data_IF_664495917738
#
_entry.id   IF_664495917738
#
_cell.length_a   1.000
_cell.length_b   1.000
_cell.length_c   1.000
_cell.angle_alpha   90.00
_cell.angle_beta   90.00
_cell.angle_gamma   90.00
#
_symmetry.space_group_name_H-M   'P 1'
#
loop_
_entity.id
_entity.type
_entity.pdbx_description
1 polymer ?
#
# COMPACT_ATOMS: atom_id res chain seq x y z
N UNK A 1 -43.88 -7.26 36.04
CA UNK A 1 -42.54 -7.96 35.85
C UNK A 1 -41.49 -6.82 36.04
N UNK A 2 -40.49 -7.19 36.73
CA UNK A 2 -39.55 -6.47 37.21
C UNK A 2 -38.78 -5.97 35.89
N UNK A 3 -38.44 -5.10 35.72
CA UNK A 3 -36.88 -4.01 34.98
C UNK A 3 -35.80 -4.80 35.88
N UNK A 4 -35.35 -5.71 35.35
CA UNK A 4 -33.85 -5.85 35.67
C UNK A 4 -32.81 -5.06 35.36
N UNK A 5 -31.97 -4.44 36.27
CA UNK A 5 -31.16 -3.66 35.68
C UNK A 5 -30.02 -4.11 35.54
N UNK A 6 -29.24 -4.28 34.61
CA UNK A 6 -28.13 -4.62 33.74
C UNK A 6 -26.65 -3.53 34.46
N UNK A 7 -25.80 -4.57 35.61
CA UNK A 7 -24.66 -4.08 35.71
C UNK A 7 -23.85 -3.68 35.18
N UNK A 8 -23.44 -1.94 34.62
CA UNK A 8 -22.44 -1.53 34.59
C UNK A 8 -21.14 -1.92 34.70
N UNK A 9 -20.34 -2.65 34.72
CA UNK A 9 -18.87 -2.71 34.39
C UNK A 9 -18.15 -2.92 33.45
N UNK A 10 -17.80 -2.16 32.84
CA UNK A 10 -16.43 -2.26 31.77
C UNK A 10 -15.42 -2.36 32.51
N UNK A 11 -14.38 -3.13 32.06
CA UNK A 11 -13.25 -2.59 32.92
C UNK A 11 -12.79 -1.95 31.90
N UNK A 12 -12.20 -0.76 32.31
CA UNK A 12 -11.25 0.17 31.76
C UNK A 12 -10.28 0.21 32.23
N UNK A 13 -9.37 -0.51 31.21
CA UNK A 13 -7.95 -0.07 31.36
C UNK A 13 -6.96 -1.11 30.14
N UNK A 14 -6.73 -0.76 28.74
CA UNK A 14 -5.69 -1.05 28.35
C UNK A 14 -4.30 -1.19 28.70
N UNK A 15 -3.42 -0.98 29.19
CA UNK A 15 -2.18 0.18 29.79
C UNK A 15 -1.57 0.48 28.76
N UNK A 16 -2.00 1.80 28.31
CA UNK A 16 -1.11 2.48 27.35
C UNK A 16 0.61 2.23 28.02
N UNK A 17 0.98 1.80 27.50
CA UNK A 17 2.58 1.44 27.94
C UNK A 17 2.94 3.40 27.17
N UNK A 18 3.14 4.10 28.45
CA UNK A 18 3.90 5.47 27.67
C UNK A 18 5.44 4.95 26.96
N UNK A 19 5.17 5.29 25.41
CA UNK A 19 6.74 5.47 24.83
C UNK A 19 7.28 6.54 25.47
N UNK A 20 8.64 6.45 25.26
CA UNK A 20 9.41 7.09 25.73
C UNK A 20 9.21 8.76 24.72
N UNK A 21 9.04 9.52 25.69
CA UNK A 21 9.16 10.87 24.62
C UNK A 21 10.61 11.38 24.91
N UNK A 22 10.62 12.08 23.71
CA UNK A 22 12.35 12.74 24.37
C UNK A 22 12.42 13.84 25.06
N UNK A 23 12.92 13.70 26.28
CA UNK A 23 12.96 14.69 27.04
C UNK A 23 13.79 16.03 26.65
N UNK A 24 13.57 17.12 26.33
CA UNK A 24 14.36 18.61 25.49
C UNK A 24 15.44 18.41 25.67
N UNK A 25 16.01 19.05 24.62
CA UNK A 25 17.30 19.16 24.18
C UNK A 25 18.70 18.20 24.19
N UNK A 26 18.61 17.57 23.66
CA UNK A 26 20.28 17.11 22.93
C UNK A 26 19.89 15.85 21.68
N UNK A 27 20.73 16.69 20.88
CA UNK A 27 20.39 16.03 19.43
C UNK A 27 21.46 14.75 19.42
N UNK A 28 19.87 13.54 19.76
CA UNK A 28 20.77 12.41 19.89
C UNK A 28 21.60 12.00 18.81
N UNK A 29 22.66 11.09 18.77
CA UNK A 29 23.76 11.25 17.52
C UNK A 29 23.30 9.95 17.14
N UNK A 30 22.89 10.12 15.59
CA UNK A 30 22.32 9.32 14.78
C UNK A 30 23.41 8.43 14.24
N UNK A 31 23.13 7.25 14.05
CA UNK A 31 24.48 6.39 13.06
C UNK A 31 25.01 7.23 11.69
N UNK A 32 25.83 7.40 11.47
CA UNK A 32 26.23 7.68 10.13
C UNK A 32 26.03 6.58 9.39
N UNK A 33 24.81 6.85 8.67
CA UNK A 33 24.09 5.97 7.60
C UNK A 33 25.50 5.35 7.08
N UNK A 34 25.48 4.28 6.27
CA UNK A 34 26.19 3.58 5.41
C UNK A 34 25.70 4.26 3.83
N UNK A 35 26.59 4.43 3.21
CA UNK A 35 26.53 5.18 1.76
C UNK A 35 25.68 3.93 0.43
N UNK A 36 26.12 2.35 0.82
CA UNK A 36 25.81 1.69 0.03
C UNK A 36 24.80 1.15 1.01
N UNK A 37 23.75 1.12 -0.04
CA UNK A 37 22.22 0.03 0.16
C UNK A 37 22.11 -1.38 -0.13
N UNK A 38 21.91 -1.86 0.60
CA UNK A 38 21.37 -3.40 0.17
C UNK A 38 20.00 -3.88 0.99
N UNK A 39 19.22 -3.96 0.44
CA UNK A 39 17.86 -4.05 0.55
C UNK A 39 17.75 -5.34 0.75
N UNK A 40 16.70 -5.63 1.85
CA UNK A 40 15.67 -6.46 1.67
C UNK A 40 15.03 -6.57 1.37
N UNK A 41 14.13 -6.98 0.37
CA UNK A 41 12.50 -6.29 0.11
C UNK A 41 11.73 -7.73 0.67
N UNK A 42 11.20 -7.71 1.92
CA UNK A 42 9.96 -8.76 2.07
C UNK A 42 8.73 -8.60 1.89
N UNK A 43 8.25 -9.94 1.39
CA UNK A 43 6.38 -9.65 1.30
C UNK A 43 6.51 -9.04 -0.56
N UNK A 44 7.77 -9.62 -0.96
CA UNK A 44 7.75 -8.30 -2.24
C UNK A 44 6.80 -7.97 -3.12
N UNK A 45 5.82 -8.89 -3.32
CA UNK A 45 4.78 -9.20 -4.25
C UNK A 45 5.26 -8.64 -5.91
N UNK A 46 5.02 -7.30 -6.18
CA UNK A 46 5.12 -7.46 -7.58
C UNK A 46 6.34 -6.01 -7.78
N UNK A 47 7.06 -6.30 -6.77
CA UNK A 47 8.11 -5.38 -6.57
C UNK A 47 7.90 -3.64 -6.41
N UNK A 48 6.57 -3.43 -5.78
CA UNK A 48 6.05 -1.90 -5.11
C UNK A 48 7.14 -0.94 -4.63
N UNK A 49 7.47 -1.51 -3.47
CA UNK A 49 8.66 -1.01 -2.31
C UNK A 49 10.00 -0.55 -3.10
N UNK A 50 10.62 -1.92 -4.17
CA UNK A 50 11.42 -1.93 -4.99
C UNK A 50 11.48 -0.16 -6.09
N UNK A 51 10.38 -0.27 -6.65
CA UNK A 51 9.76 1.06 -7.81
C UNK A 51 9.88 1.97 -6.65
N UNK A 52 9.45 2.04 -5.54
CA UNK A 52 9.80 3.42 -4.45
C UNK A 52 10.43 3.84 -4.08
N UNK A 53 11.50 3.00 -3.83
CA UNK A 53 12.74 3.14 -3.31
C UNK A 53 13.66 3.89 -4.32
N UNK A 54 13.86 3.14 -5.64
CA UNK A 54 14.40 3.94 -6.74
C UNK A 54 14.01 4.91 -7.23
N UNK A 55 12.57 5.37 -7.12
CA UNK A 55 12.45 6.87 -7.12
C UNK A 55 12.53 7.83 -6.06
N UNK A 56 12.66 7.13 -4.97
CA UNK A 56 12.89 7.94 -3.87
C UNK A 56 14.47 8.47 -3.82
N UNK A 57 15.42 7.40 -4.09
CA UNK A 57 17.16 7.42 -4.18
C UNK A 57 17.29 8.65 -5.83
N UNK A 58 16.42 8.86 -6.72
CA UNK A 58 16.78 8.96 -8.05
C UNK A 58 17.41 10.73 -8.03
N UNK A 59 17.49 10.79 -6.94
CA UNK A 59 17.50 12.62 -6.83
C UNK A 59 18.31 12.95 -5.12
N UNK A 60 19.32 11.68 -4.65
CA UNK A 60 19.75 11.41 -3.34
C UNK A 60 20.92 10.98 -3.62
N UNK A 61 22.14 11.67 -3.52
CA UNK A 61 23.25 11.53 -3.67
C UNK A 61 23.73 11.01 -2.90
N UNK A 62 23.39 10.89 -1.79
CA UNK A 62 24.17 10.56 -0.40
C UNK A 62 24.12 9.06 0.10
N UNK A 63 23.13 8.18 -1.39
CA UNK A 63 23.05 6.56 -0.76
C UNK A 63 23.17 6.20 -2.64
N UNK A 64 23.96 4.97 -2.46
CA UNK A 64 23.84 4.15 -3.48
C UNK A 64 23.35 3.08 -3.61
N UNK A 65 22.30 2.13 -4.64
CA UNK A 65 21.78 1.69 -4.34
C UNK A 65 22.12 0.42 -4.78
N UNK A 66 22.60 -0.58 -3.64
CA UNK A 66 23.96 -1.96 -4.32
C UNK A 66 23.74 -3.02 -4.51
N UNK A 67 22.39 -3.57 -3.60
CA UNK A 67 21.77 -5.00 -4.10
C UNK A 67 20.29 -4.67 -3.70
N UNK A 68 19.56 -5.61 -4.10
CA UNK A 68 18.27 -5.99 -3.72
C UNK A 68 18.01 -7.49 -3.38
N UNK A 69 17.32 -7.94 -2.57
CA UNK A 69 17.22 -9.21 -2.30
C UNK A 69 15.69 -9.64 -2.21
N UNK A 70 14.74 -9.50 -3.02
CA UNK A 70 13.43 -9.36 -3.11
C UNK A 70 13.06 -11.15 -2.25
N UNK A 71 12.29 -11.13 -1.45
CA UNK A 71 11.63 -12.35 -0.63
C UNK A 71 10.05 -12.36 -1.10
N UNK A 72 9.52 -13.79 -1.58
CA UNK A 72 8.05 -13.68 -1.86
C UNK A 72 8.04 -15.29 -1.80
N UNK A 73 7.35 -15.71 -1.58
CA UNK A 73 6.59 -16.95 -1.33
C UNK A 73 5.45 -17.73 -2.77
N UNK A 74 4.61 -16.29 -3.35
CA UNK A 74 4.31 -16.30 -4.46
C UNK A 74 4.50 -16.14 -5.60
N UNK A 75 4.83 -17.58 -6.33
CA UNK A 75 5.28 -17.57 -7.72
C UNK A 75 4.93 -16.66 -8.82
N UNK A 76 3.45 -16.61 -8.66
CA UNK A 76 3.12 -15.78 -9.52
C UNK A 76 3.50 -14.29 -9.42
N UNK A 77 3.68 -13.93 -8.35
CA UNK A 77 3.93 -12.54 -7.56
C UNK A 77 5.93 -12.68 -8.09
N UNK A 78 6.41 -13.38 -7.72
CA UNK A 78 7.96 -13.84 -8.45
C UNK A 78 8.51 -13.38 -10.15
N UNK A 79 7.37 -14.51 -10.59
CA UNK A 79 6.99 -14.08 -12.27
C UNK A 79 7.07 -12.69 -12.59
N UNK A 80 5.95 -12.23 -11.77
CA UNK A 80 5.96 -10.81 -12.41
C UNK A 80 7.10 -9.36 -12.02
N UNK A 81 7.59 -9.77 -10.60
CA UNK A 81 8.52 -9.14 -10.56
C UNK A 81 9.44 -9.17 -11.10
N UNK A 82 10.19 -10.63 -11.58
CA UNK A 82 11.54 -10.78 -12.19
C UNK A 82 11.38 -9.87 -14.31
N UNK A 83 9.97 -10.39 -14.49
CA UNK A 83 9.65 -9.99 -15.67
C UNK A 83 10.09 -8.28 -15.91
N UNK A 84 9.81 -7.55 -14.56
CA UNK A 84 10.40 -5.97 -14.92
C UNK A 84 11.34 -5.78 -13.72
N UNK A 85 12.60 -6.79 -13.54
CA UNK A 85 13.38 -5.81 -13.09
C UNK A 85 14.63 -6.98 -13.46
N UNK A 86 14.32 -8.36 -14.02
CA UNK A 86 16.08 -8.65 -14.70
C UNK A 86 16.73 -8.29 -15.61
N UNK A 87 15.85 -7.21 -16.29
CA UNK A 87 17.09 -6.48 -17.22
C UNK A 87 17.61 -5.49 -16.44
N UNK A 88 17.20 -5.12 -15.30
CA UNK A 88 17.81 -3.68 -14.07
C UNK A 88 19.35 -4.66 -14.14
N UNK A 89 20.36 -4.12 -14.68
CA UNK A 89 21.89 -4.87 -14.32
C UNK A 89 22.40 -3.06 -13.38
N UNK A 90 22.34 -2.61 -13.50
CA UNK A 90 22.26 -1.07 -12.56
C UNK A 90 22.35 -1.68 -10.80
N UNK A 91 21.58 -2.84 -10.46
CA UNK A 91 21.76 -2.88 -9.13
C UNK A 91 21.77 -4.34 -9.18
N UNK A 92 22.68 -5.05 -7.68
CA UNK A 92 22.50 -6.48 -7.78
C UNK A 92 21.36 -7.02 -7.38
N UNK A 93 20.66 -7.64 -8.13
CA UNK A 93 19.15 -8.09 -7.86
C UNK A 93 19.58 -9.86 -7.85
N UNK A 94 18.44 -10.70 -6.66
CA UNK A 94 18.47 -11.81 -6.25
C UNK A 94 16.35 -11.72 -5.53
N UNK A 95 15.95 -12.64 -6.33
CA UNK A 95 14.87 -12.88 -5.86
C UNK A 95 15.33 -14.48 -4.86
N UNK A 96 14.30 -14.52 -3.40
CA UNK A 96 14.68 -15.74 -2.88
C UNK A 96 12.79 -15.97 -2.80
N UNK A 97 12.43 -17.35 -3.29
CA UNK A 97 11.46 -18.38 -3.51
C UNK A 97 11.12 -18.42 -2.01
N UNK A 98 10.95 -17.88 -1.26
CA UNK A 98 11.05 -18.70 0.31
C UNK A 98 9.83 -18.06 0.84
N UNK A 99 8.80 -18.97 2.04
CA UNK A 99 8.28 -18.38 3.28
C UNK A 99 9.16 -17.95 3.91
N UNK A 100 8.73 -16.60 4.48
CA UNK A 100 9.41 -15.82 5.28
C UNK A 100 9.31 -16.25 6.76
N UNK A 101 8.48 -17.04 7.35
CA UNK A 101 8.66 -17.84 8.49
C UNK A 101 9.25 -18.53 8.52
N UNK A 102 10.22 -19.01 7.33
CA UNK A 102 11.26 -19.86 7.65
C UNK A 102 12.93 -18.86 7.13
N UNK A 103 13.20 -18.11 7.43
CA UNK A 103 13.86 -17.18 6.73
C UNK A 103 14.94 -17.40 8.81
N UNK A 104 16.44 -17.58 8.34
CA UNK A 104 16.72 -17.36 9.28
C UNK A 104 17.97 -16.26 8.96
N UNK A 105 18.96 -15.68 10.20
CA UNK A 105 19.91 -14.89 10.17
C UNK A 105 20.86 -14.87 9.31
N UNK A 106 20.73 -15.78 8.56
CA UNK A 106 22.11 -15.75 7.00
C UNK A 106 21.32 -15.47 5.83
N UNK A 107 19.84 -15.14 5.93
CA UNK A 107 18.95 -14.32 4.97
C UNK A 107 19.44 -13.16 4.85
N UNK A 108 19.11 -12.42 5.99
CA UNK A 108 19.30 -10.94 6.39
C UNK A 108 20.56 -10.66 6.40
N UNK A 109 21.66 -11.86 7.20
CA UNK A 109 23.24 -10.58 7.42
C UNK A 109 23.45 -10.24 6.26
N UNK A 110 23.96 -8.92 6.95
CA UNK A 110 24.74 -7.67 5.61
C UNK A 110 23.38 -6.76 4.79
N UNK A 111 22.09 -6.64 5.41
CA UNK A 111 21.38 -6.27 4.65
C UNK A 111 20.69 -5.07 5.52
N UNK A 112 21.41 -3.70 5.10
CA UNK A 112 21.08 -2.84 5.71
C UNK A 112 20.08 -1.90 5.33
N UNK A 113 18.86 -1.89 5.12
CA UNK A 113 17.41 -1.67 4.65
C UNK A 113 16.75 -2.91 4.48
N UNK A 114 15.69 -2.93 4.96
CA UNK A 114 14.55 -3.75 5.18
C UNK A 114 13.30 -3.05 4.88
N UNK A 115 12.56 -3.33 3.69
CA UNK A 115 11.36 -2.92 3.35
C UNK A 115 10.53 -4.14 3.14
N UNK A 116 9.17 -4.09 4.16
CA UNK A 116 8.00 -4.65 4.14
C UNK A 116 6.74 -4.10 4.26
N UNK A 117 5.74 -5.39 3.42
CA UNK A 117 4.31 -5.05 3.69
C UNK A 117 3.80 -6.65 4.00
N UNK A 118 3.93 -6.43 5.13
CA UNK A 118 3.43 -7.91 5.67
C UNK A 118 1.66 -8.26 5.49
N UNK A 119 1.35 -9.10 4.79
CA UNK A 119 -0.04 -9.24 4.72
C UNK A 119 -0.69 -9.38 6.25
N UNK A 120 -2.24 -8.40 5.97
CA UNK A 120 -2.69 -8.29 7.19
C UNK A 120 -3.94 -9.04 7.84
N UNK A 121 -3.72 -9.99 7.53
CA UNK A 121 -4.90 -11.07 7.93
C UNK A 121 -4.59 -11.49 9.34
N UNK A 122 -4.96 -11.53 10.20
CA UNK A 122 -6.55 -11.37 10.57
C UNK A 122 -6.93 -9.74 11.00
N UNK A 123 -6.49 -8.62 10.95
CA UNK A 123 -6.71 -7.43 11.53
C UNK A 123 -7.77 -6.95 10.83
N UNK A 124 -8.53 -7.57 9.79
CA UNK A 124 -9.71 -6.99 9.30
C UNK A 124 -11.06 -7.36 9.97
N UNK A 125 -11.83 -6.08 10.58
CA UNK A 125 -13.52 -6.59 11.51
C UNK A 125 -14.14 -6.75 10.16
N UNK A 126 -13.93 -7.97 10.08
CA UNK A 126 -15.31 -8.87 9.58
C UNK A 126 -16.31 -9.25 10.33
N UNK A 127 -17.40 -8.87 10.57
CA UNK A 127 -18.43 -10.14 11.76
C UNK A 127 -18.63 -11.27 11.82
N UNK A 128 -17.83 -11.39 12.37
CA UNK A 128 -17.37 -13.15 12.65
C UNK A 128 -16.02 -13.58 13.43
N UNK A 129 -15.32 -12.32 13.33
CA UNK A 129 -14.01 -12.51 13.95
C UNK A 129 -14.13 -12.45 15.38
N UNK A 130 -14.24 -13.32 15.85
CA UNK A 130 -14.28 -13.88 17.66
C UNK A 130 -12.83 -13.69 17.63
N UNK A 131 -12.44 -13.21 18.72
CA UNK A 131 -10.91 -13.70 19.68
C UNK A 131 -11.10 -14.69 19.44
N UNK A 132 -9.96 -15.10 18.10
CA UNK A 132 -9.68 -16.54 18.08
C UNK A 132 -7.67 -16.78 17.91
N UNK A 133 -7.27 -16.42 19.27
CA UNK A 133 -5.54 -16.95 19.20
C UNK A 133 -4.97 -18.28 18.13
N UNK A 134 -5.70 -18.38 16.93
CA UNK A 134 -5.00 -19.34 16.15
C UNK A 134 -3.95 -18.10 15.40
N UNK A 135 -2.59 -18.26 15.48
CA UNK A 135 -1.39 -17.16 14.67
C UNK A 135 -1.78 -18.11 13.22
N UNK A 136 -1.92 -17.44 12.54
CA UNK A 136 -2.34 -17.50 10.90
C UNK A 136 -1.06 -17.31 10.58
N UNK A 137 -0.76 -18.28 9.72
CA UNK A 137 0.50 -18.08 8.82
C UNK A 137 1.66 -16.86 8.92
N UNK A 138 0.81 -15.59 8.35
CA UNK A 138 0.76 -14.60 8.34
C UNK A 138 1.24 -13.80 9.28
N UNK A 139 0.65 -14.49 11.10
CA UNK A 139 0.88 -13.19 11.93
C UNK A 139 2.60 -14.43 12.28
N UNK A 140 2.55 -15.38 11.61
CA UNK A 140 4.01 -15.93 12.09
C UNK A 140 5.49 -15.83 11.44
N UNK A 141 5.00 -15.29 10.13
CA UNK A 141 6.03 -14.87 9.50
C UNK A 141 6.60 -13.43 9.88
N UNK A 142 5.47 -12.37 10.24
CA UNK A 142 5.99 -11.08 10.76
C UNK A 142 6.78 -11.30 12.17
N UNK A 143 6.26 -12.14 13.32
CA UNK A 143 6.56 -12.94 14.27
C UNK A 143 7.94 -13.32 14.25
N UNK A 144 8.24 -14.18 13.05
CA UNK A 144 9.47 -14.82 12.62
C UNK A 144 10.32 -12.98 12.24
N UNK A 145 9.89 -12.48 11.16
CA UNK A 145 10.97 -11.28 11.87
C UNK A 145 11.17 -10.33 12.85
N UNK A 146 10.26 -10.33 13.39
CA UNK A 146 10.73 -9.36 14.83
C UNK A 146 11.70 -9.99 15.71
N UNK A 147 11.60 -11.59 15.43
CA UNK A 147 12.49 -12.52 16.26
C UNK A 147 13.54 -12.23 15.87
N UNK A 148 14.15 -12.10 14.26
CA UNK A 148 15.16 -12.39 13.60
C UNK A 148 15.69 -10.61 13.88
N UNK A 149 14.63 -9.55 13.98
CA UNK A 149 15.12 -8.29 14.19
C UNK A 149 16.16 -8.05 15.53
N UNK A 150 15.09 -8.72 16.86
CA UNK A 150 15.62 -8.79 17.57
C UNK A 150 17.36 -9.10 18.04
N UNK A 151 17.41 -10.18 17.39
CA UNK A 151 18.30 -11.14 17.91
C UNK A 151 19.49 -11.09 16.85
N UNK A 152 19.70 -10.42 15.76
CA UNK A 152 20.64 -10.23 14.24
C UNK A 152 22.06 -9.39 15.15
N UNK A 153 23.19 -9.67 15.03
CA UNK A 153 23.98 -8.94 15.37
C UNK A 153 24.43 -7.83 14.88
N UNK A 154 24.44 -7.38 13.45
CA UNK A 154 24.04 -6.02 12.95
C UNK A 154 22.67 -6.13 12.50
N UNK A 155 21.78 -5.56 12.89
CA UNK A 155 19.99 -4.60 12.67
C UNK A 155 20.91 -3.75 11.50
N UNK A 156 19.36 -3.58 10.40
CA UNK A 156 19.40 -2.97 9.80
C UNK A 156 19.55 -1.55 10.09
N UNK A 157 19.93 -0.54 9.03
CA UNK A 157 20.61 0.98 9.60
C UNK A 157 18.80 1.49 9.43
N UNK A 158 17.74 0.85 8.50
CA UNK A 158 16.76 1.39 8.04
C UNK A 158 15.63 -0.25 7.77
N UNK A 159 14.37 0.60 8.44
CA UNK A 159 12.87 -0.06 8.54
C UNK A 159 12.34 0.97 7.49
N UNK A 160 11.67 0.23 7.32
CA UNK A 160 10.23 0.27 6.20
C UNK A 160 9.13 0.17 6.59
N UNK A 161 7.91 0.21 6.79
CA UNK A 161 6.58 -1.07 6.87
C UNK A 161 5.35 -0.40 6.17
N UNK A 162 5.13 -1.10 5.24
CA UNK A 162 3.33 -0.60 4.84
C UNK A 162 2.40 -1.51 5.67
N UNK A 163 1.49 -1.17 5.84
CA UNK A 163 0.37 -2.15 6.56
C UNK A 163 -1.12 -1.37 6.37
N UNK A 164 -2.13 -1.79 6.54
CA UNK A 164 -3.47 -1.57 6.90
C UNK A 164 -3.78 -0.31 7.98
N UNK A 165 -4.75 0.19 7.65
CA UNK A 165 -5.12 1.40 8.76
C UNK A 165 -5.03 0.77 10.03
N UNK A 166 -6.01 -0.35 10.21
CA UNK A 166 -6.57 -1.18 11.81
C UNK A 166 -4.93 -1.72 12.10
N UNK A 167 -3.77 -1.76 11.83
CA UNK A 167 -2.66 -2.09 12.16
C UNK A 167 -2.01 -1.24 13.52
N UNK A 168 -2.26 -0.06 12.82
CA UNK A 168 -2.08 1.14 14.73
C UNK A 168 -2.68 0.80 15.89
N UNK A 169 -3.65 -0.15 15.75
CA UNK A 169 -4.19 0.04 16.99
C UNK A 169 -4.34 -1.86 17.13
N UNK A 170 -3.26 -2.58 16.89
CA UNK A 170 -3.30 -4.05 17.15
C UNK A 170 -1.97 -4.54 18.24
N UNK A 171 -2.23 -4.99 18.64
CA UNK A 171 -1.06 -5.80 19.81
C UNK A 171 0.26 -5.73 19.14
N UNK A 172 0.17 -6.73 17.60
CA UNK A 172 1.43 -6.78 16.75
C UNK A 172 2.10 -5.53 16.52
N UNK A 173 1.40 -4.51 16.31
CA UNK A 173 1.98 -3.49 16.36
C UNK A 173 2.74 -2.87 17.68
N UNK A 174 1.89 -2.76 18.88
CA UNK A 174 2.65 -2.29 19.99
C UNK A 174 3.83 -3.63 20.31
N UNK A 175 3.98 -4.99 19.57
CA UNK A 175 4.85 -6.03 19.91
C UNK A 175 6.14 -5.30 18.62
N UNK A 176 5.75 -4.29 17.83
CA UNK A 176 6.80 -4.24 17.12
C UNK A 176 7.82 -2.97 17.17
N UNK A 177 6.72 -1.97 18.01
CA UNK A 177 7.07 -1.01 18.72
C UNK A 177 8.52 -1.62 19.93
N UNK A 178 8.05 -2.45 20.73
CA UNK A 178 8.92 -2.98 21.35
C UNK A 178 9.98 -3.65 21.08
N UNK A 179 10.32 -4.03 19.85
CA UNK A 179 11.36 -4.91 19.07
C UNK A 179 12.16 -3.30 18.66
N UNK A 180 11.71 -2.47 18.03
CA UNK A 180 12.51 -1.22 17.26
C UNK A 180 12.81 -0.46 19.06
N UNK A 181 12.14 -0.37 20.21
CA UNK A 181 12.92 0.26 21.19
C UNK A 181 14.11 -0.56 21.34
N UNK A 182 14.30 -1.94 21.69
CA UNK A 182 15.20 -2.61 22.71
C UNK A 182 16.22 -2.15 21.23
N UNK A 183 16.08 -2.44 19.92
CA UNK A 183 17.11 -2.56 19.25
C UNK A 183 17.80 -0.90 18.51
N UNK A 184 17.19 -0.08 19.29
CA UNK A 184 17.53 1.19 19.71
C UNK A 184 17.25 2.33 18.23
N UNK A 185 15.74 2.20 17.67
CA UNK A 185 15.31 2.79 16.63
C UNK A 185 14.54 4.18 16.68
N UNK A 186 14.64 5.30 16.07
CA UNK A 186 13.78 6.59 16.05
C UNK A 186 12.96 6.00 14.66
N UNK A 187 11.84 6.38 15.01
CA UNK A 187 10.94 5.97 14.06
C UNK A 187 9.40 6.88 13.85
N UNK A 188 8.81 7.01 12.88
CA UNK A 188 8.17 7.79 12.68
C UNK A 188 6.17 7.24 11.82
N UNK A 189 5.33 6.75 12.43
CA UNK A 189 4.42 7.02 12.17
C UNK A 189 3.85 7.89 11.31
N UNK A 190 2.82 7.15 9.87
CA UNK A 190 1.95 7.58 8.76
C UNK A 190 0.74 7.06 8.67
N UNK A 191 -0.39 7.76 8.59
CA UNK A 191 -1.62 7.25 8.17
C UNK A 191 -2.36 8.06 6.49
N UNK A 192 -1.83 7.28 5.27
CA UNK A 192 -1.43 8.65 4.02
C UNK A 192 -2.30 7.57 3.67
N UNK A 193 -3.12 8.68 2.43
CA UNK A 193 -3.82 8.22 1.07
C UNK A 193 -3.40 8.66 -0.01
N UNK A 194 -3.45 7.82 -1.41
CA UNK A 194 -3.23 8.43 -2.37
C UNK A 194 -3.87 10.00 -3.04
N UNK A 195 -5.05 9.95 -1.97
CA UNK A 195 -6.07 11.26 -2.13
C UNK A 195 -5.38 12.58 -1.89
N UNK A 196 -4.35 12.10 -0.86
CA UNK A 196 -3.78 13.30 -1.04
C UNK A 196 -2.05 13.61 -2.00
N UNK A 197 -1.70 12.66 -3.09
CA UNK A 197 -0.83 13.07 -3.68
C UNK A 197 -1.43 13.11 -5.23
N UNK A 198 -2.52 13.56 -5.33
CA UNK A 198 -3.62 13.66 -6.80
C UNK A 198 -3.69 12.67 -7.27
N UNK A 199 -4.02 11.44 -6.33
CA UNK A 199 -4.24 9.96 -6.98
C UNK A 199 -5.69 9.86 -7.00
N UNK A 200 -6.54 10.04 -7.67
CA UNK A 200 -7.81 9.29 -7.91
C UNK A 200 -8.32 7.79 -6.79
N UNK A 201 -7.65 7.60 -6.02
CA UNK A 201 -7.67 6.00 -5.51
C UNK A 201 -8.14 6.50 -3.79
N UNK A 202 -8.88 6.18 -3.29
CA UNK A 202 -9.35 6.11 -1.71
C UNK A 202 -8.62 5.01 -1.11
N UNK A 203 -7.10 4.67 -0.68
CA UNK A 203 -6.68 3.55 0.12
C UNK A 203 -5.71 3.90 1.11
N UNK A 204 -6.06 4.14 2.13
CA UNK A 204 -5.76 4.98 3.01
C UNK A 204 -4.56 3.80 4.04
N UNK A 205 -3.44 3.87 4.01
CA UNK A 205 -2.81 2.81 4.21
C UNK A 205 -1.41 3.78 6.14
N UNK A 206 -0.96 2.70 6.53
CA UNK A 206 -0.54 3.07 7.82
C UNK A 206 1.40 2.51 7.36
N UNK A 207 1.89 3.37 7.72
CA UNK A 207 3.43 3.33 7.30
C UNK A 207 4.32 3.35 8.62
N UNK A 208 5.67 2.73 8.93
CA UNK A 208 6.34 3.15 9.61
C UNK A 208 7.24 3.27 8.68
N UNK A 209 8.69 4.70 9.05
CA UNK A 209 9.62 4.67 8.66
C UNK A 209 10.41 5.11 9.78
N UNK A 210 11.72 4.26 10.00
CA UNK A 210 12.63 3.95 11.25
C UNK A 210 13.94 3.84 10.98
N UNK A 211 14.57 4.52 11.78
CA UNK A 211 16.79 4.64 11.73
C UNK A 211 16.93 4.18 13.07
N UNK A 212 17.94 3.36 12.71
CA UNK A 212 19.25 3.07 13.74
C UNK A 212 19.56 4.25 14.71
N UNK A 213 19.64 4.27 16.00
CA UNK A 213 20.41 5.51 16.34
C UNK A 213 21.83 4.28 17.15
N UNK A 214 22.74 5.28 17.48
CA UNK A 214 24.12 4.29 18.04
C UNK A 214 24.21 3.43 19.04
N UNK A 215 22.96 3.51 19.74
CA UNK A 215 23.01 2.64 21.05
C UNK A 215 21.22 2.05 21.13
N UNK A 216 21.32 0.23 20.95
CA UNK A 216 20.42 -0.38 21.67
C UNK A 216 19.49 0.46 23.04
N UNK A 217 17.91 0.50 23.30
CA UNK A 217 17.56 0.77 24.26
C UNK A 217 17.02 1.90 24.19
N UNK A 218 18.11 3.04 23.43
CA UNK A 218 17.76 4.14 23.57
C UNK A 218 16.60 4.69 22.10
N UNK A 219 15.88 4.03 21.56
CA UNK A 219 14.75 3.78 20.46
C UNK A 219 13.16 4.50 21.40
N UNK A 220 13.02 5.64 20.31
CA UNK A 220 11.23 5.89 20.92
C UNK A 220 10.69 6.86 19.35
N UNK A 221 9.56 6.59 19.80
CA UNK A 221 9.03 7.40 18.79
C UNK A 221 9.02 8.55 18.17
N UNK A 222 8.58 9.20 17.81
CA UNK A 222 8.19 10.76 17.19
C UNK A 222 6.52 10.54 17.50
N UNK A 223 6.47 11.90 18.28
CA UNK A 223 5.38 11.92 18.91
C UNK A 223 3.96 12.29 18.18
N UNK A 224 4.20 12.72 16.59
CA UNK A 224 2.93 12.88 15.85
C UNK A 224 2.89 11.91 15.00
N UNK A 225 1.67 11.18 14.63
CA UNK A 225 1.62 10.63 13.29
C UNK A 225 1.30 11.44 12.18
N UNK A 226 1.96 11.48 10.93
CA UNK A 226 2.06 12.16 9.90
C UNK A 226 0.84 11.86 9.20
N UNK A 227 -0.26 12.90 9.37
CA UNK A 227 -1.80 12.34 8.08
C UNK A 227 -1.28 13.38 7.39
N UNK A 228 -0.47 14.23 7.00
CA UNK A 228 -0.70 14.63 5.28
C UNK A 228 0.78 14.94 5.33
N UNK A 229 0.85 15.35 3.59
CA UNK A 229 2.04 15.12 3.09
C UNK A 229 2.75 16.93 3.63
N UNK A 230 4.10 17.16 4.02
CA UNK A 230 4.70 18.27 4.54
C UNK A 230 4.52 19.62 3.26
N UNK A 231 4.95 18.97 1.94
CA UNK A 231 4.78 19.97 0.90
C UNK A 231 3.37 19.38 0.02
N UNK A 232 2.19 19.66 0.45
CA UNK A 232 1.57 19.11 -0.77
C UNK A 232 1.98 19.92 -2.06
N UNK A 233 1.98 18.30 -3.09
CA UNK A 233 1.88 18.63 -4.70
C UNK A 233 1.86 20.04 -5.09
N UNK A 234 2.18 20.82 -5.93
CA UNK A 234 1.23 22.05 -6.08
C UNK A 234 0.42 22.32 -7.18
N UNK A 235 -0.73 22.82 -6.21
CA UNK A 235 -2.34 22.61 -7.03
C UNK A 235 -1.82 23.11 -8.53
N UNK A 236 -2.27 22.21 -9.28
CA UNK A 236 -2.55 22.20 -10.80
C UNK A 236 -2.97 23.44 -11.08
N UNK A 237 -2.65 24.47 -12.08
CA UNK A 237 -2.36 26.35 -12.16
C UNK A 237 -3.72 26.45 -11.99
N UNK A 238 -4.18 27.91 -11.02
CA UNK A 238 -5.35 28.27 -11.20
C UNK A 238 -6.11 28.51 -12.78
N UNK A 239 -7.16 28.42 -12.88
CA UNK A 239 -7.94 28.54 -14.42
C UNK A 239 -8.36 27.56 -14.86
N UNK A 240 -8.70 26.25 -14.55
CA UNK A 240 -9.51 24.88 -14.86
C UNK A 240 -10.47 24.79 -14.69
N UNK A 241 -10.82 25.12 -13.36
CA UNK A 241 -12.48 24.33 -13.07
C UNK A 241 -13.01 25.28 -11.81
N UNK A 242 -13.61 26.59 -12.13
CA UNK A 242 -14.28 27.51 -11.58
C UNK A 242 -15.25 27.13 -10.89
N UNK A 243 -15.87 26.11 -10.57
CA UNK A 243 -17.27 25.93 -8.98
C UNK A 243 -16.77 24.58 -8.69
N UNK A 244 -17.22 24.77 -8.13
CA UNK A 244 -16.76 23.46 -6.72
C UNK A 244 -15.96 22.71 -6.74
N UNK A 245 -14.67 22.73 -6.20
CA UNK A 245 -14.06 21.56 -5.65
C UNK A 245 -13.95 21.57 -4.05
N UNK A 246 -14.57 20.69 -3.52
CA UNK A 246 -14.10 20.37 -1.91
C UNK A 246 -12.53 20.11 -2.03
N UNK A 247 -12.21 20.13 -0.75
CA UNK A 247 -10.83 20.40 0.09
C UNK A 247 -10.22 18.67 -0.37
N UNK A 248 -10.30 17.94 -1.66
CA UNK A 248 -9.57 16.66 -1.56
C UNK A 248 -9.12 16.78 -3.08
N UNK A 249 -7.96 17.49 -3.96
CA UNK A 249 -7.98 17.67 -5.28
C UNK A 249 -6.87 16.45 -5.99
N UNK A 250 -8.14 15.16 -5.93
CA UNK A 250 -7.12 14.41 -6.95
C UNK A 250 -6.90 14.67 -8.54
N UNK A 251 -6.32 14.39 -9.53
CA UNK A 251 -6.05 14.26 -10.98
C UNK A 251 -7.27 14.11 -11.15
N UNK A 252 -8.30 14.07 -11.71
CA UNK A 252 -9.22 13.50 -12.46
C UNK A 252 -9.28 11.84 -13.46
N UNK A 253 -9.86 10.94 -13.32
CA UNK A 253 -10.03 9.96 -13.30
C UNK A 253 -9.41 9.96 -15.18
N UNK A 254 -9.84 10.43 -15.72
CA UNK A 254 -9.17 10.77 -17.29
C UNK A 254 -7.62 10.20 -18.05
N UNK A 255 -6.55 11.20 -16.65
CA UNK A 255 -5.45 10.83 -16.49
C UNK A 255 -4.99 9.80 -17.00
N UNK A 256 -5.39 8.87 -15.65
CA UNK A 256 -5.06 7.24 -15.82
C UNK A 256 -6.09 5.98 -16.70
N UNK A 257 -6.73 6.76 -17.29
CA UNK A 257 -7.54 5.95 -18.44
C UNK A 257 -7.25 5.02 -19.67
N UNK A 258 -6.93 4.10 -20.34
CA UNK A 258 -6.37 3.86 -21.97
C UNK A 258 -7.40 4.26 -22.73
N UNK A 259 -7.45 4.41 -23.90
CA UNK A 259 -8.07 4.85 -24.60
C UNK A 259 -8.69 3.50 -24.97
N UNK A 260 -9.83 3.12 -25.61
CA UNK A 260 -9.99 1.86 -26.16
C UNK A 260 -9.13 1.59 -26.99
N UNK A 261 -8.74 2.32 -27.93
CA UNK A 261 -7.61 1.59 -29.01
C UNK A 261 -6.66 1.11 -28.36
N UNK A 262 -5.98 1.76 -27.47
CA UNK A 262 -5.08 0.61 -26.58
C UNK A 262 -5.47 -0.44 -25.77
N UNK A 263 -6.30 -0.53 -25.23
CA UNK A 263 -7.34 -1.52 -24.66
C UNK A 263 -7.76 -2.85 -25.57
N UNK A 264 -7.88 -2.92 -26.78
CA UNK A 264 -8.19 -3.25 -28.12
C UNK A 264 -7.10 -3.94 -28.44
N UNK A 265 -5.52 -2.89 -28.54
CA UNK A 265 -4.29 -3.97 -28.44
C UNK A 265 -4.03 -4.74 -27.40
N UNK A 266 -4.20 -4.54 -25.91
CA UNK A 266 -3.85 -5.19 -25.39
C UNK A 266 -4.62 -6.90 -25.03
N UNK A 267 -6.11 -6.79 -25.46
CA UNK A 267 -7.20 -7.45 -25.21
C UNK A 267 -7.62 -8.14 -26.66
N UNK A 268 -7.14 -7.47 -27.69
CA UNK A 268 -7.99 -7.73 -28.59
C UNK A 268 -9.51 -7.91 -28.50
N UNK A 269 -9.92 -9.54 -29.43
CA UNK A 269 -11.29 -9.60 -29.50
C UNK A 269 -11.92 -9.95 -27.77
N UNK A 270 -11.08 -10.08 -27.17
CA UNK A 270 -11.56 -10.34 -25.53
C UNK A 270 -11.84 -9.37 -24.79
N UNK A 271 -11.31 -8.35 -25.07
CA UNK A 271 -12.06 -6.62 -24.59
C UNK A 271 -13.04 -6.77 -23.72
N UNK A 272 -14.26 -6.99 -24.79
CA UNK A 272 -15.37 -6.59 -24.24
C UNK A 272 -15.65 -7.88 -23.14
N UNK A 273 -15.67 -9.32 -23.60
CA UNK A 273 -15.84 -10.45 -22.88
C UNK A 273 -15.10 -10.12 -21.44
N UNK A 274 -14.00 -9.28 -21.11
CA UNK A 274 -13.21 -9.50 -20.56
C UNK A 274 -13.43 -8.44 -18.92
N UNK A 275 -13.73 -7.09 -19.70
CA UNK A 275 -13.46 -6.28 -18.74
C UNK A 275 -15.18 -5.70 -18.96
N UNK A 276 -15.67 -5.36 -20.11
CA UNK A 276 -17.17 -4.65 -19.54
C UNK A 276 -18.21 -6.04 -18.54
N UNK A 277 -18.67 -5.57 -18.40
CA UNK A 277 -19.90 -5.60 -16.61
C UNK A 277 -21.18 -6.21 -17.50
N UNK A 278 -21.51 -7.34 -18.10
CA UNK A 278 -22.81 -8.21 -18.46
C UNK A 278 -23.92 -6.90 -18.21
N UNK A 279 -25.13 -6.54 -18.88
CA UNK A 279 -26.62 -6.85 -18.26
C UNK A 279 -27.03 -7.38 -17.16
N UNK A 280 -26.96 -8.58 -17.18
CA UNK A 280 -27.54 -9.63 -16.43
C UNK A 280 -27.15 -9.09 -15.17
N UNK A 281 -25.84 -8.90 -14.76
CA UNK A 281 -24.93 -8.66 -13.70
C UNK A 281 -25.55 -7.23 -12.94
N UNK A 282 -25.58 -6.16 -14.29
CA UNK A 282 -25.86 -4.88 -13.57
C UNK A 282 -27.39 -5.10 -13.81
N UNK A 283 -28.49 -5.53 -14.10
CA UNK A 283 -29.91 -5.56 -13.81
C UNK A 283 -30.49 -5.76 -12.48
N UNK A 284 -29.43 -6.56 -11.70
CA UNK A 284 -29.71 -7.27 -10.38
C UNK A 284 -30.23 -6.32 -9.34
N UNK A 285 -30.49 -6.30 -8.26
CA UNK A 285 -31.18 -5.25 -7.32
C UNK A 285 -30.05 -5.02 -6.52
N UNK A 286 -29.20 -5.56 -6.18
CA UNK A 286 -27.64 -5.02 -5.44
C UNK A 286 -26.81 -4.39 -6.17
N UNK A 287 -26.68 -3.91 -7.53
CA UNK A 287 -26.12 -3.06 -8.78
C UNK A 287 -26.16 -1.87 -8.41
N UNK A 288 -27.15 -1.76 -7.70
CA UNK A 288 -27.91 0.03 -6.88
C UNK A 288 -26.66 0.41 -6.32
N UNK A 289 -26.04 -0.88 -5.31
CA UNK A 289 -24.96 -0.39 -4.69
C UNK A 289 -23.91 -0.33 -5.02
N UNK A 290 -23.24 -0.26 -6.69
CA UNK A 290 -22.15 -0.32 -7.07
C UNK A 290 -21.36 1.01 -6.91
N UNK A 291 -19.91 1.22 -6.98
CA UNK A 291 -19.70 2.13 -6.99
C UNK A 291 -19.06 2.71 -8.56
N UNK A 292 -20.04 3.37 -9.52
CA UNK A 292 -19.43 3.64 -11.13
C UNK A 292 -18.94 5.13 -10.79
N UNK A 293 -18.13 4.98 -11.41
CA UNK A 293 -17.30 6.82 -11.89
C UNK A 293 -16.64 6.83 -13.56
N UNK A 294 -17.08 7.94 -14.12
CA UNK A 294 -17.03 8.56 -14.97
C UNK A 294 -15.07 8.93 -15.12
N UNK A 295 -14.78 9.91 -15.90
CA UNK A 295 -13.98 10.43 -16.37
C UNK A 295 -13.47 11.98 -15.84
N UNK A 296 -14.06 12.41 -15.31
CA UNK A 296 -14.52 13.50 -14.74
C UNK A 296 -14.35 13.70 -12.70
N UNK A 297 -14.36 11.86 -12.05
CA UNK A 297 -14.99 12.33 -11.50
C UNK A 297 -13.09 11.71 -10.44
N UNK A 298 -12.68 12.31 -9.37
CA UNK A 298 -11.60 12.31 -8.56
C UNK A 298 -11.35 11.26 -7.12
N UNK A 299 -12.68 10.55 -7.25
CA UNK A 299 -12.14 9.36 -6.29
C UNK A 299 -12.61 8.14 -6.89
N UNK A 300 -11.83 7.09 -6.56
CA UNK A 300 -12.17 5.36 -6.54
C UNK A 300 -12.07 5.06 -5.26
N UNK A 301 -13.17 3.75 -4.96
CA UNK A 301 -12.42 3.21 -3.81
C UNK A 301 -11.53 2.65 -3.65
N UNK A 302 -11.31 1.79 -2.91
CA UNK A 302 -9.46 1.22 -2.60
C UNK A 302 -9.61 -0.29 -3.68
N UNK A 303 -9.47 -0.48 -4.55
CA UNK A 303 -9.04 -1.39 -5.06
C UNK A 303 -8.39 -2.45 -4.67
N UNK A 304 -9.01 -3.77 -3.96
CA UNK A 304 -8.23 -5.07 -3.34
C UNK A 304 -8.04 -6.33 -4.17
N UNK A 305 -7.44 -7.21 -3.85
CA UNK A 305 -7.35 -8.66 -4.31
C UNK A 305 -8.42 -8.98 -4.66
N UNK A 306 -10.10 -8.95 -4.25
CA UNK A 306 -11.09 -9.21 -4.86
C UNK A 306 -11.65 -8.42 -5.65
N UNK A 307 -11.02 -7.46 -6.37
CA UNK A 307 -11.24 -6.69 -7.74
C UNK A 307 -11.22 -7.81 -9.32
N UNK A 308 -12.07 -7.42 -10.02
CA UNK A 308 -12.61 -8.37 -11.16
C UNK A 308 -13.02 -9.83 -10.91
N UNK A 309 -13.20 -10.30 -9.58
CA UNK A 309 -14.15 -11.02 -8.48
C UNK A 309 -15.43 -10.77 -7.98
N UNK A 310 -15.36 -10.09 -8.00
CA UNK A 310 -16.44 -9.65 -6.55
C UNK A 310 -17.07 -8.05 -7.31
N UNK A 311 -18.29 -8.13 -7.57
CA UNK A 311 -18.91 -6.70 -7.84
C UNK A 311 -19.29 -6.15 -6.54
N UNK A 312 -18.45 -5.12 -5.89
CA UNK A 312 -18.42 -4.75 -4.47
C UNK A 312 -18.14 -3.21 -3.81
N UNK A 313 -18.64 -2.40 -3.51
CA UNK A 313 -18.12 -1.05 -3.75
C UNK A 313 -16.46 -1.12 -2.59
N UNK A 314 -16.44 -2.19 -1.85
CA UNK A 314 -15.29 -2.54 -0.92
C UNK A 314 -14.16 -3.54 -1.70
N UNK A 315 -14.50 -3.80 -3.07
CA UNK A 315 -13.21 -4.42 -3.81
C UNK A 315 -12.94 -3.38 -4.99
N UNK A 316 -14.00 -2.33 -5.05
CA UNK A 316 -13.05 -1.19 -6.14
C UNK A 316 -14.73 -0.33 -6.84
N UNK A 317 -13.98 0.39 -7.14
CA UNK A 317 -14.90 1.48 -8.43
C UNK A 317 -15.11 0.30 -9.78
N UNK A 318 -16.43 0.77 -10.64
CA UNK A 318 -16.34 0.33 -12.00
C UNK A 318 -16.13 1.12 -12.45
N UNK A 319 -15.69 1.42 -13.97
CA UNK A 319 -15.83 2.84 -14.93
C UNK A 319 -16.59 2.92 -15.54
N UNK A 320 -17.25 3.82 -15.97
CA UNK A 320 -18.27 4.22 -17.05
C UNK A 320 -17.62 5.11 -18.01
N UNK A 321 -17.97 4.50 -19.68
CA UNK A 321 -17.15 5.70 -20.63
C UNK A 321 -18.12 6.68 -21.11
N UNK A 322 -19.75 6.37 -19.93
CA UNK A 322 -20.52 7.84 -20.51
C UNK A 322 -20.14 9.46 -19.42
N UNK A 323 -19.95 10.29 -20.34
CA UNK A 323 -19.47 11.36 -19.50
C UNK A 323 -21.01 11.95 -18.97
N UNK A 324 -21.47 12.05 -17.61
CA UNK A 324 -22.33 12.67 -17.53
C UNK A 324 -22.29 14.42 -17.55
N UNK A 325 -23.51 14.94 -18.05
CA UNK A 325 -23.46 16.46 -18.31
C UNK A 325 -24.57 16.55 -17.55
N UNK A 326 -25.04 17.77 -16.57
CA UNK A 326 -26.33 18.36 -16.03
C UNK A 326 -26.09 17.71 -14.32
N UNK A 327 -27.25 19.32 -13.88
CA UNK A 327 -26.97 18.91 -12.23
C UNK A 327 -28.07 18.00 -11.86
N UNK A 328 -28.93 17.21 -12.77
CA UNK A 328 -30.37 16.27 -12.46
C UNK A 328 -29.88 15.09 -13.28
N UNK A 329 -28.79 14.64 -13.02
CA UNK A 329 -28.25 13.08 -13.52
C UNK A 329 -28.46 12.68 -12.30
N UNK A 330 -29.34 11.43 -12.47
CA UNK A 330 -29.03 9.58 -11.68
C UNK A 330 -28.38 8.83 -11.20
N UNK A 331 -28.39 8.68 -10.64
CA UNK A 331 -26.86 8.23 -10.36
C UNK A 331 -26.18 7.28 -11.02
N UNK A 332 -25.65 7.21 -12.42
CA UNK A 332 -25.07 6.02 -12.64
C UNK A 332 -25.29 4.10 -12.69
N UNK A 333 -25.34 4.07 -11.28
CA UNK A 333 -25.37 3.14 -10.30
C UNK A 333 -27.26 2.56 -10.41
N UNK A 334 -27.92 4.03 -10.75
CA UNK A 334 -29.58 3.88 -10.78
C UNK A 334 -30.28 3.50 -12.01
N UNK A 335 -29.38 3.31 -12.80
CA UNK A 335 -29.47 3.32 -14.14
C UNK A 335 -28.18 2.01 -15.22
N UNK A 336 -28.15 1.39 -14.51
CA UNK A 336 -26.60 0.71 -14.55
C UNK A 336 -26.86 0.30 -15.75
N UNK A 337 -28.13 -0.82 -15.65
CA UNK A 337 -28.32 -1.86 -16.99
C UNK A 337 -28.57 -0.86 -18.20
N UNK A 338 -29.17 0.22 -18.32
CA UNK A 338 -29.34 1.38 -19.01
C UNK A 338 -28.27 1.59 -19.83
N UNK A 339 -27.19 1.59 -19.37
CA UNK A 339 -25.52 1.97 -19.92
C UNK A 339 -25.08 0.51 -20.42
N UNK A 340 -25.32 -0.51 -20.05
CA UNK A 340 -24.70 -1.81 -20.80
C UNK A 340 -23.62 -1.42 -22.39
N UNK A 341 -22.66 -2.22 -22.25
CA UNK A 341 -21.18 -1.87 -22.81
C UNK A 341 -20.86 -0.61 -22.47
N UNK A 342 -21.40 0.32 -21.53
CA UNK A 342 -20.42 1.27 -21.23
C UNK A 342 -20.02 1.26 -19.88
N UNK A 343 -19.84 0.43 -19.22
CA UNK A 343 -19.85 -0.21 -17.44
C UNK A 343 -18.84 -1.09 -17.87
N UNK A 344 -17.33 -0.82 -17.18
CA UNK A 344 -16.46 -2.01 -17.17
C UNK A 344 -15.64 -2.12 -15.69
N UNK A 345 -15.07 -3.44 -15.62
CA UNK A 345 -13.72 -2.73 -14.59
C UNK A 345 -12.78 -1.93 -15.54
N UNK A 346 -12.02 -1.28 -14.30
CA UNK A 346 -10.40 -0.73 -14.94
C UNK A 346 -9.48 -1.88 -14.93
N UNK A 347 -8.83 -1.48 -16.22
CA UNK A 347 -8.33 -2.58 -16.45
C UNK A 347 -6.34 -2.51 -16.01
N UNK A 348 -6.05 -3.70 -15.43
CA UNK A 348 -5.22 -3.62 -14.79
C UNK A 348 -4.39 -2.92 -15.04
N UNK A 349 -3.46 -2.69 -16.02
CA UNK A 349 -2.94 -1.99 -16.56
C UNK A 349 -3.44 -0.28 -16.04
N UNK A 350 -4.79 0.19 -16.74
CA UNK A 350 -4.87 1.15 -15.70
C UNK A 350 -4.82 1.09 -14.25
N UNK A 351 -4.82 0.39 -13.34
CA UNK A 351 -4.47 0.07 -12.17
C UNK A 351 -2.84 0.52 -11.93
N UNK A 352 -2.03 -0.53 -12.55
CA UNK A 352 -0.46 -0.24 -12.70
C UNK A 352 -0.21 1.97 -13.13
N UNK A 353 -1.13 2.55 -13.21
CA UNK A 353 -0.72 4.23 -13.62
C UNK A 353 -1.43 4.50 -12.40
N UNK A 354 -2.80 3.85 -11.77
CA UNK A 354 -3.31 4.48 -10.55
C UNK A 354 -2.29 4.28 -9.26
N UNK A 355 -1.60 2.58 -8.74
CA UNK A 355 -1.04 2.86 -8.26
C UNK A 355 0.45 3.05 -8.66
N UNK A 356 0.83 4.00 -9.21
CA UNK A 356 2.35 4.74 -9.53
C UNK A 356 3.46 3.95 -10.32
N UNK A 357 2.76 2.60 -10.64
CA UNK A 357 4.00 1.69 -11.29
C UNK A 357 4.79 1.84 -12.42
N UNK A 358 4.16 3.33 -13.40
CA UNK A 358 4.78 4.25 -14.06
C UNK A 358 4.47 3.02 -15.53
N UNK A 359 4.92 3.92 -16.87
CA UNK A 359 4.21 3.27 -17.92
C UNK A 359 4.99 2.11 -18.57
N UNK A 360 6.41 1.88 -18.28
CA UNK A 360 7.72 1.01 -18.38
C UNK A 360 7.03 -0.65 -17.65
N UNK A 361 6.36 -0.36 -16.83
CA UNK A 361 5.89 -1.46 -16.10
C UNK A 361 5.07 -2.57 -16.63
N UNK A 362 5.01 -3.39 -16.89
CA UNK A 362 4.26 -4.53 -17.53
C UNK A 362 3.84 -5.59 -16.81
N UNK A 363 3.20 -6.49 -16.75
CA UNK A 363 2.33 -7.80 -16.56
C UNK A 363 3.18 -8.72 -17.38
N UNK A 364 3.73 -9.91 -17.16
CA UNK A 364 3.94 -11.13 -18.12
C UNK A 364 3.02 -11.62 -18.96
N UNK A 365 3.70 -11.25 -20.63
CA UNK A 365 2.47 -11.78 -21.32
C UNK A 365 2.19 -12.95 -20.86
N UNK A 366 0.60 -13.48 -21.66
CA UNK A 366 -0.11 -14.86 -20.96
C UNK A 366 -0.86 -14.88 -19.14
N UNK A 367 0.11 -14.12 -18.84
CA UNK A 367 -0.46 -13.49 -16.73
C UNK A 367 -2.19 -13.67 -17.10
N UNK A 368 -2.61 -14.53 -16.45
CA UNK A 368 -4.42 -14.72 -16.86
C UNK A 368 -4.88 -13.21 -15.68
N UNK A 369 -5.79 -12.70 -16.53
CA UNK A 369 -6.57 -11.45 -15.67
C UNK A 369 -6.67 -11.74 -14.54
N UNK A 370 -7.04 -12.81 -14.33
CA UNK A 370 -7.96 -12.81 -12.62
C UNK A 370 -6.05 -12.28 -11.47
N UNK A 371 -5.10 -13.09 -12.41
CA UNK A 371 -4.37 -12.85 -11.26
C UNK A 371 -3.26 -11.77 -11.52
N UNK A 372 -3.74 -11.04 -12.09
CA UNK A 372 -3.49 -9.44 -12.36
C UNK A 372 -3.81 -8.28 -11.41
N UNK A 373 -5.24 -8.89 -11.58
CA UNK A 373 -6.08 -8.18 -10.21
C UNK A 373 -5.76 -8.74 -9.18
N UNK A 374 -5.93 -9.58 -8.64
CA UNK A 374 -5.26 -10.03 -7.51
C UNK A 374 -3.75 -9.52 -6.97
N UNK A 375 -2.97 -9.10 -7.83
CA UNK A 375 -1.58 -9.00 -7.95
C UNK A 375 -1.82 -7.48 -7.17
N UNK A 376 -2.19 -6.64 -8.11
CA UNK A 376 -2.31 -4.89 -8.09
C UNK A 376 -3.07 -4.54 -6.81
N UNK A 377 -4.02 -5.41 -6.62
CA UNK A 377 -5.57 -5.46 -5.38
C UNK A 377 -4.51 -5.07 -4.25
N UNK A 378 -3.42 -6.11 -4.48
CA UNK A 378 -2.65 -6.46 -2.91
C UNK A 378 -1.39 -5.66 -2.69
N UNK A 379 -0.79 -4.87 -3.66
CA UNK A 379 -0.27 -4.12 -4.12
C UNK A 379 0.19 -2.82 -3.53
N UNK A 380 1.04 -2.05 -3.03
CA UNK A 380 1.45 -0.73 -2.61
C UNK A 380 1.42 0.37 -3.68
N UNK A 381 1.03 1.54 -2.90
CA UNK A 381 0.83 2.91 -4.19
C UNK A 381 2.31 3.50 -4.09
N UNK A 382 3.11 3.42 -5.06
CA UNK A 382 4.40 3.84 -5.41
C UNK A 382 4.62 4.86 -5.10
N UNK A 383 3.53 6.04 -5.73
CA UNK A 383 3.76 7.23 -5.26
C UNK A 383 3.65 7.75 -3.39
N UNK A 384 2.82 7.01 -2.72
CA UNK A 384 2.81 7.56 -1.19
C UNK A 384 3.90 6.95 -0.83
N UNK A 385 4.35 5.15 -0.92
CA UNK A 385 5.55 5.14 -0.71
C UNK A 385 6.92 5.78 -1.23
N UNK A 386 6.94 6.46 -2.20
CA UNK A 386 8.55 7.50 -2.62
C UNK A 386 8.42 8.14 -1.22
N UNK A 387 7.36 9.16 -1.43
CA UNK A 387 7.31 10.06 -0.08
C UNK A 387 7.91 9.76 1.12
N UNK A 388 6.90 8.69 1.78
CA UNK A 388 7.60 8.26 2.90
C UNK A 388 9.01 8.02 3.17
N UNK A 389 9.52 7.58 2.11
CA UNK A 389 11.08 6.65 2.01
C UNK A 389 12.05 8.07 1.95
N UNK A 390 11.96 9.12 1.28
CA UNK A 390 12.35 10.46 0.99
C UNK A 390 12.61 10.90 2.66
N UNK A 391 11.33 11.00 3.25
CA UNK A 391 11.34 10.82 4.31
C UNK A 391 12.34 10.01 5.39
N UNK A 392 12.37 9.10 5.14
CA UNK A 392 13.49 8.10 5.63
C UNK A 392 15.03 8.50 5.64
N UNK A 393 15.01 8.91 4.20
CA UNK A 393 16.78 9.07 3.80
C UNK A 393 17.03 10.94 4.19
N UNK A 394 16.39 11.28 4.40
CA UNK A 394 16.51 13.03 4.05
C UNK A 394 16.89 13.39 6.15
N UNK A 395 16.45 12.70 7.08
CA UNK A 395 16.40 12.61 8.25
C UNK A 395 18.30 12.77 8.14
N UNK A 396 18.87 13.65 7.65
CA UNK A 396 20.32 13.56 7.79
C UNK A 396 21.44 15.12 8.09
N UNK A 397 20.03 16.23 7.66
CA UNK A 397 20.33 17.60 8.16
C UNK A 397 19.78 18.01 9.61
#
# INVERSE_FOLDING_TARGET
MDCKSVPSSVPSSVPSSVLPVPSSTNSIPIVEPPRDLHVLELFSGIGGMRKALQQSLANNPSYNLSSFTAVESNDICNQCYEHNFALDTSVTSKVLRRNIEQLKASDVAGKNVWTMSPPCQPFTKTKGSKELGSLDARSRAFANLMMLLETVPSPPEFIFLENVKPFNSSSVHVAFNDVLISRGYVWTEYLLSPLQFWIPNNRTRFYISARRTRKDGEGYRNEEIVNEPRDPPPKVEEGVYENFVPMCCACPISDFILSDEVLLELYGDMFESSLVVSKETLSKDWARGLSIVGLDDCVTFCFTSSYGKTYHKSSGSLFSRVTRRGKDVKRVSDMAAEHEGNIRLFAPEELLRIFGFGEEYKYPEGMRLKSRYKLIGQSVNVKVVDYVMRGLFEQIT
#
